data_IF_607029536918
#
_entry.id   IF_607029536918
#
_cell.length_a   1.000
_cell.length_b   1.000
_cell.length_c   1.000
_cell.angle_alpha   90.00
_cell.angle_beta   90.00
_cell.angle_gamma   90.00
#
_symmetry.space_group_name_H-M   'P 1'
#
loop_
_entity.id
_entity.type
_entity.pdbx_description
1 polymer ?
#
# COMPACT_ATOMS: atom_id res chain seq x y z
N UNK A 1 1.42 -1.27 -19.47
CA UNK A 1 -0.09 -0.30 -18.39
C UNK A 1 0.43 0.66 -17.64
N UNK A 2 0.45 2.00 -17.76
CA UNK A 2 0.74 2.66 -16.94
C UNK A 2 -0.51 2.89 -15.85
N UNK A 3 0.15 2.86 -14.63
CA UNK A 3 -1.18 2.99 -13.22
C UNK A 3 -1.84 4.25 -13.83
N UNK A 4 -2.92 4.22 -13.40
CA UNK A 4 -4.13 5.47 -13.87
C UNK A 4 -3.88 6.35 -12.94
N UNK A 5 -3.27 8.14 -13.07
CA UNK A 5 -3.50 9.16 -12.24
C UNK A 5 -4.39 8.94 -11.04
N UNK A 6 -5.29 8.59 -11.05
CA UNK A 6 -6.42 8.70 -10.05
C UNK A 6 -5.92 8.07 -9.31
N UNK A 7 -6.92 8.16 -7.88
CA UNK A 7 -6.83 8.13 -6.51
C UNK A 7 -6.71 6.98 -6.12
N UNK A 8 -4.92 6.24 -5.17
CA UNK A 8 -4.83 4.76 -5.13
C UNK A 8 -5.53 4.69 -4.66
N UNK A 9 -6.86 4.90 -3.60
CA UNK A 9 -7.97 4.59 -2.99
C UNK A 9 -9.50 3.99 -4.02
N UNK A 10 -9.12 3.98 -5.18
CA UNK A 10 -9.70 3.53 -6.08
C UNK A 10 -9.35 2.71 -7.27
N UNK A 11 -7.93 2.63 -6.50
CA UNK A 11 -7.37 1.19 -7.71
C UNK A 11 -8.43 -0.07 -7.71
N UNK A 12 -8.51 -0.53 -8.99
CA UNK A 12 -8.97 -1.99 -9.14
C UNK A 12 -7.78 -2.85 -8.54
N UNK A 13 -8.30 -4.05 -8.54
CA UNK A 13 -6.90 -5.52 -8.03
C UNK A 13 -5.86 -5.49 -9.26
N UNK A 14 -6.52 -5.37 -10.93
CA UNK A 14 -5.42 -5.32 -11.64
C UNK A 14 -4.14 -4.08 -11.78
N UNK A 15 -4.73 -2.84 -11.11
CA UNK A 15 -4.06 -2.03 -10.90
C UNK A 15 -2.92 -1.98 -9.38
N UNK A 16 -3.68 -2.84 -8.55
CA UNK A 16 -2.77 -3.44 -7.37
C UNK A 16 -1.86 -4.30 -8.05
N UNK A 17 -2.17 -5.38 -8.76
CA UNK A 17 -0.70 -6.47 -9.48
C UNK A 17 -0.21 -5.49 -9.71
N UNK A 18 -0.11 -4.11 -10.80
CA UNK A 18 0.38 -3.65 -11.53
C UNK A 18 1.35 -3.11 -10.65
N UNK A 19 0.76 -2.44 -9.61
CA UNK A 19 1.84 -1.40 -8.56
C UNK A 19 2.81 -2.66 -8.03
N UNK A 20 2.28 -3.97 -7.55
CA UNK A 20 3.22 -4.92 -6.88
C UNK A 20 4.37 -5.48 -7.76
N UNK A 21 3.98 -5.64 -9.24
CA UNK A 21 5.12 -5.82 -10.21
C UNK A 21 5.76 -4.74 -10.43
N UNK A 22 5.56 -3.55 -10.15
CA UNK A 22 6.10 -2.40 -10.16
C UNK A 22 7.37 -1.96 -9.25
N UNK A 23 6.67 -2.51 -7.82
CA UNK A 23 7.83 -2.71 -6.51
C UNK A 23 8.41 -3.83 -6.66
N UNK A 24 8.37 -4.44 -7.66
CA UNK A 24 9.30 -6.43 -7.59
C UNK A 24 8.91 -6.33 -6.31
N UNK A 25 7.61 -6.99 -6.47
CA UNK A 25 6.72 -7.82 -5.15
C UNK A 25 6.25 -9.09 -5.75
N UNK A 26 6.41 -10.25 -5.03
CA UNK A 26 6.04 -11.31 -5.58
C UNK A 26 4.28 -11.63 -5.78
N UNK A 27 4.11 -12.49 -6.18
CA UNK A 27 2.55 -12.50 -6.58
C UNK A 27 2.24 -13.66 -5.20
N UNK A 28 2.79 -14.92 -4.36
CA UNK A 28 2.57 -14.96 -3.41
C UNK A 28 2.23 -14.00 -1.99
N UNK A 29 2.96 -12.55 -2.34
CA UNK A 29 2.52 -11.62 -1.17
C UNK A 29 1.48 -11.14 -1.29
N UNK A 30 1.17 -10.65 -2.82
CA UNK A 30 0.03 -10.21 -3.54
C UNK A 30 -1.04 -10.98 -3.19
N UNK A 31 -1.16 -12.51 -3.43
CA UNK A 31 -2.33 -13.13 -2.67
C UNK A 31 -2.67 -13.38 -1.80
N UNK A 32 -1.41 -13.38 -0.79
CA UNK A 32 -1.69 -13.40 0.67
C UNK A 32 -2.01 -12.04 1.44
N UNK A 33 -1.72 -11.25 0.99
CA UNK A 33 -2.85 -9.71 1.36
C UNK A 33 -3.99 -9.62 1.04
N UNK A 34 -4.22 -10.33 -0.37
CA UNK A 34 -5.88 -10.36 -1.17
C UNK A 34 -6.53 -9.19 -0.97
N UNK A 35 -5.69 -8.08 -1.35
CA UNK A 35 -6.65 -6.54 -1.19
C UNK A 35 -7.60 -6.31 -2.80
N UNK A 36 -8.89 -6.39 -2.65
CA UNK A 36 -10.09 -6.30 -3.70
C UNK A 36 -9.73 -4.81 -4.47
N UNK A 37 -9.48 -4.14 -3.59
CA UNK A 37 -8.95 -2.62 -4.14
C UNK A 37 -8.18 -1.71 -3.37
N UNK A 38 -8.15 -0.82 -4.04
CA UNK A 38 -7.10 0.90 -3.38
C UNK A 38 -7.34 1.10 -2.10
N UNK A 39 -8.49 0.78 -1.45
CA UNK A 39 -8.89 1.57 -0.69
C UNK A 39 -8.59 0.50 0.66
N UNK A 40 -8.36 -0.70 0.53
CA UNK A 40 -7.81 -1.80 1.15
C UNK A 40 -6.46 -1.44 1.05
N UNK A 41 -5.72 -1.76 0.27
CA UNK A 41 -4.18 -1.59 0.27
C UNK A 41 -3.78 -0.12 0.68
N UNK A 42 -4.69 0.92 0.68
CA UNK A 42 -4.06 2.44 1.36
C UNK A 42 -4.58 2.23 2.87
N UNK A 43 -5.77 1.50 3.36
CA UNK A 43 -5.60 1.06 4.72
C UNK A 43 -5.10 0.11 5.58
N UNK A 44 -4.84 -0.81 4.77
CA UNK A 44 -3.41 -1.63 5.08
C UNK A 44 -1.78 -0.78 5.42
N UNK A 45 -1.83 -0.34 4.35
CA UNK A 45 -0.16 0.85 4.30
C UNK A 45 -0.68 1.66 6.01
N UNK A 46 -1.68 2.15 5.91
CA UNK A 46 -1.71 3.41 7.10
C UNK A 46 -1.55 2.73 8.75
N UNK A 47 -2.28 1.14 8.35
CA UNK A 47 -2.28 0.42 9.94
C UNK A 47 -0.76 -0.42 10.33
N UNK A 48 -0.01 -0.21 8.82
CA UNK A 48 1.57 -0.72 9.33
C UNK A 48 2.67 -0.05 9.26
N UNK A 49 2.10 1.25 8.39
CA UNK A 49 3.61 2.07 8.19
C UNK A 49 3.76 3.31 9.90
N UNK A 50 2.39 3.52 9.96
CA UNK A 50 2.18 4.52 11.39
C UNK A 50 2.52 3.99 12.80
N UNK A 51 3.01 2.88 13.11
CA UNK A 51 3.42 1.74 14.24
C UNK A 51 4.47 1.49 14.11
N UNK A 52 5.50 1.27 14.32
CA UNK A 52 6.56 0.38 14.10
C UNK A 52 6.45 -1.11 14.94
N UNK A 53 5.37 -0.98 16.21
CA UNK A 53 5.35 -2.43 17.13
C UNK A 53 4.65 -3.10 15.62
N UNK A 54 3.39 -2.38 15.20
CA UNK A 54 2.99 -3.43 13.79
C UNK A 54 3.86 -3.61 12.67
N UNK A 55 5.05 -3.13 12.37
CA UNK A 55 6.44 -3.44 11.08
C UNK A 55 6.59 -4.88 11.37
N UNK A 56 7.59 -4.58 12.67
CA UNK A 56 8.02 -6.59 12.86
C UNK A 56 6.96 -7.52 13.19
N UNK A 57 5.69 -7.31 13.98
CA UNK A 57 4.46 -8.10 14.17
C UNK A 57 4.04 -8.35 12.73
N UNK A 58 4.19 -7.48 12.02
CA UNK A 58 3.85 -7.56 10.14
C UNK A 58 4.34 -8.64 9.41
N UNK A 59 5.81 -8.64 9.39
CA UNK A 59 6.97 -9.12 9.12
C UNK A 59 6.95 -10.74 9.30
N UNK A 60 6.62 -10.92 10.68
CA UNK A 60 6.47 -12.09 11.35
C UNK A 60 5.00 -13.30 10.67
N UNK A 61 4.14 -12.18 11.03
CA UNK A 61 2.89 -12.75 9.99
C UNK A 61 3.18 -13.37 8.70
N UNK A 62 3.82 -12.05 7.62
CA UNK A 62 3.83 -12.51 7.05
C UNK A 62 5.00 -13.73 6.58
N UNK A 63 5.59 -13.48 6.66
CA UNK A 63 6.83 -14.91 6.81
C UNK A 63 6.03 -16.04 7.25
N UNK A 64 5.43 -16.00 8.05
CA UNK A 64 4.95 -17.68 8.96
C UNK A 64 3.87 -18.26 7.58
N UNK A 65 3.13 -17.02 6.92
CA UNK A 65 2.18 -17.19 5.88
C UNK A 65 2.34 -17.57 4.53
N UNK A 66 3.28 -17.19 4.43
CA UNK A 66 4.22 -17.00 2.76
C UNK A 66 4.94 -18.46 2.69
N UNK A 67 5.89 -18.43 4.10
CA UNK A 67 6.72 -19.46 4.66
C UNK A 67 8.23 -18.75 4.12
N UNK A 68 9.10 -19.26 5.51
CA UNK A 68 9.93 -18.70 5.27
C UNK A 68 11.30 -18.60 4.47
N UNK A 69 11.40 -19.61 3.63
CA UNK A 69 12.10 -19.87 2.42
C UNK A 69 11.97 -18.94 1.43
N UNK A 70 10.20 -18.48 0.98
CA UNK A 70 9.69 -17.90 -0.06
C UNK A 70 9.62 -16.43 0.23
N UNK A 71 9.71 -15.80 1.44
CA UNK A 71 9.30 -14.44 2.09
C UNK A 71 10.97 -13.94 2.68
N UNK A 72 11.18 -12.50 2.01
CA UNK A 72 12.52 -12.24 2.37
C UNK A 72 12.39 -10.73 2.55
N UNK A 73 13.50 -10.43 3.91
CA UNK A 73 13.40 -9.26 4.17
C UNK A 73 13.62 -8.08 3.55
N UNK A 74 14.16 -7.93 2.19
CA UNK A 74 14.28 -7.05 1.03
C UNK A 74 13.17 -6.97 0.39
N UNK A 75 12.41 -8.17 0.03
CA UNK A 75 10.37 -7.63 0.08
C UNK A 75 9.80 -7.12 0.71
N UNK A 76 9.63 -7.05 1.74
CA UNK A 76 9.41 -7.12 2.99
C UNK A 76 9.54 -4.91 3.18
N UNK A 77 10.91 -4.80 3.08
CA UNK A 77 11.19 -3.41 2.93
C UNK A 77 10.88 -2.65 1.34
N UNK A 78 10.94 -3.33 0.73
CA UNK A 78 10.42 -2.63 -0.60
C UNK A 78 8.98 -2.60 -0.68
N UNK A 79 7.72 -3.94 0.09
CA UNK A 79 6.61 -3.30 0.36
C UNK A 79 6.22 -2.25 1.18
N UNK A 80 6.64 -2.23 2.20
CA UNK A 80 6.84 -1.21 3.10
C UNK A 80 7.01 0.44 2.66
N UNK A 81 8.43 0.65 1.28
CA UNK A 81 8.61 1.95 1.23
C UNK A 81 7.39 1.99 0.12
N UNK A 82 7.02 1.19 -0.39
CA UNK A 82 5.88 1.58 -1.21
C UNK A 82 4.64 1.91 -0.32
N UNK A 83 4.39 1.47 0.62
CA UNK A 83 3.07 1.71 1.27
C UNK A 83 3.25 2.94 1.99
N UNK A 84 4.66 3.17 2.30
CA UNK A 84 4.79 4.59 2.47
C UNK A 84 4.75 6.27 1.79
N UNK A 85 5.00 5.91 0.28
CA UNK A 85 4.42 6.85 -0.44
C UNK A 85 3.49 6.66 -0.62
N UNK A 86 2.35 5.84 -0.94
CA UNK A 86 1.08 5.38 -1.18
C UNK A 86 0.34 6.45 -0.34
N UNK A 87 0.58 6.16 1.05
CA UNK A 87 -0.03 6.94 2.67
C UNK A 87 0.11 8.23 2.65
N UNK A 88 1.33 8.99 2.11
CA UNK A 88 2.29 9.93 1.70
C UNK A 88 1.00 10.61 0.59
N UNK A 89 1.12 10.26 -0.64
CA UNK A 89 -0.04 10.94 -1.48
C UNK A 89 -1.48 10.77 -1.30
N UNK A 90 -1.56 10.02 -0.43
CA UNK A 90 -3.35 9.78 -0.05
C UNK A 90 -3.41 10.79 0.91
N UNK A 91 -2.52 11.14 1.85
CA UNK A 91 -2.96 12.01 2.53
C UNK A 91 -2.42 13.82 2.25
N UNK A 92 -1.36 13.88 1.20
CA UNK A 92 -1.24 15.22 0.69
C UNK A 92 -2.53 15.30 -0.17
N UNK A 93 -3.14 14.34 -1.30
CA UNK A 93 -4.61 14.73 -1.89
C UNK A 93 -5.41 14.87 -0.94
N UNK A 94 -6.49 14.51 0.35
CA UNK A 94 -6.82 15.07 1.00
C UNK A 94 -6.58 16.35 1.61
N UNK A 95 -5.38 16.53 2.09
CA UNK A 95 -5.27 18.40 2.25
C UNK A 95 -5.52 19.11 1.28
N UNK A 96 -4.85 19.17 0.15
CA UNK A 96 -5.23 19.60 -1.28
C UNK A 96 -7.16 19.77 -1.44
N UNK A 97 -7.55 18.74 -1.20
CA UNK A 97 -9.08 18.66 -0.89
C UNK A 97 -9.66 20.24 -0.06
N UNK A 98 -9.24 19.78 1.25
CA UNK A 98 -9.28 20.56 2.26
C UNK A 98 -9.17 21.95 2.08
N UNK A 99 -7.88 22.39 1.40
CA UNK A 99 -7.99 23.56 1.02
C UNK A 99 -8.64 24.36 -0.05
N UNK A 100 -9.12 23.25 -1.10
CA UNK A 100 -9.59 24.28 -1.80
C UNK A 100 -11.31 24.13 -1.76
N UNK A 101 -11.41 23.16 -0.52
CA UNK A 101 -13.13 23.50 -0.67
C UNK A 101 -13.39 24.84 0.57
N UNK A 102 -12.15 24.99 1.33
CA UNK A 102 -12.46 26.31 2.21
C UNK A 102 -12.17 26.92 1.14
N UNK A 103 -11.45 27.19 -0.01
CA UNK A 103 -11.26 29.03 -0.88
C UNK A 103 -12.64 29.03 -1.52
N UNK A 104 -13.51 27.78 -1.73
CA UNK A 104 -14.56 27.77 -2.71
C UNK A 104 -16.09 28.42 -1.70
N UNK A 105 -15.93 28.44 -0.34
CA UNK A 105 -16.72 29.14 0.65
C UNK A 105 -16.26 30.74 1.02
N UNK A 106 -15.48 30.99 0.93
CA UNK A 106 -14.86 31.91 1.58
C UNK A 106 -15.38 33.48 0.62
#
# INVERSE_FOLDING_TARGET
KTISNELSDQWTREEIKTWFQQNHLSGNLLDTLDFIDGSQLITYGQLVVNSPSRIDEEYDRLKNKIGKDLFHLDEYARLLNGLKKLVSQSNQKKNHLYVTSYNIVS
#
